data_IF_074870953854
#
_entry.id   IF_074870953854
#
_cell.length_a   1.000
_cell.length_b   1.000
_cell.length_c   1.000
_cell.angle_alpha   90.00
_cell.angle_beta   90.00
_cell.angle_gamma   90.00
#
_symmetry.space_group_name_H-M   'P 1'
#
loop_
_entity.id
_entity.type
_entity.pdbx_description
1 polymer ?
#
# COMPACT_ATOMS: atom_id res chain seq x y z
N UNK A 1 -9.87 1.06 -34.47
CA UNK A 1 -9.86 -0.14 -33.23
C UNK A 1 -9.56 1.06 -32.13
N UNK A 2 -10.15 1.15 -30.73
CA UNK A 2 -9.61 1.83 -29.89
C UNK A 2 -10.53 2.98 -29.19
N UNK A 3 -11.53 2.47 -29.41
CA UNK A 3 -12.39 3.72 -28.40
C UNK A 3 -12.78 2.64 -27.38
N UNK A 4 -11.70 3.13 -26.47
CA UNK A 4 -12.15 2.60 -24.94
C UNK A 4 -12.08 3.73 -24.34
N UNK A 5 -13.35 4.43 -23.74
CA UNK A 5 -14.27 4.59 -22.09
C UNK A 5 -12.95 5.51 -21.48
N UNK A 6 -12.45 6.85 -21.75
CA UNK A 6 -12.71 7.83 -20.15
C UNK A 6 -13.70 7.20 -19.24
N UNK A 7 -13.28 6.41 -18.20
CA UNK A 7 -14.61 6.49 -17.23
C UNK A 7 -13.74 6.79 -16.51
N UNK A 8 -13.41 7.64 -15.47
CA UNK A 8 -12.92 8.56 -14.59
C UNK A 8 -13.77 7.85 -13.57
N UNK A 9 -13.37 6.29 -12.82
CA UNK A 9 -13.35 5.50 -12.00
C UNK A 9 -11.97 5.53 -11.40
N UNK A 10 -12.03 6.00 -10.04
CA UNK A 10 -10.87 5.42 -9.06
C UNK A 10 -11.04 3.98 -8.86
N UNK A 11 -10.38 3.15 -9.68
CA UNK A 11 -9.82 1.87 -9.39
C UNK A 11 -10.18 1.15 -7.83
N UNK A 12 -11.44 0.54 -7.87
CA UNK A 12 -11.91 -0.31 -6.60
C UNK A 12 -10.15 -0.94 -6.22
N UNK A 13 -10.00 0.25 -4.94
CA UNK A 13 -9.18 -0.11 -4.09
C UNK A 13 -8.36 -1.65 -3.89
N UNK A 14 -9.05 -2.62 -3.89
CA UNK A 14 -9.34 -4.25 -3.80
C UNK A 14 -8.74 -5.02 -5.26
N UNK A 15 -8.50 -4.17 -5.92
CA UNK A 15 -8.07 -3.95 -7.67
C UNK A 15 -6.81 -3.79 -7.70
N UNK A 16 -6.19 -2.89 -6.47
CA UNK A 16 -4.89 -2.41 -6.73
C UNK A 16 -3.90 -3.23 -5.53
N UNK A 17 -4.26 -3.53 -4.38
CA UNK A 17 -4.01 -4.88 -3.65
C UNK A 17 -3.77 -5.95 -3.61
N UNK A 18 -4.14 -6.45 -4.85
CA UNK A 18 -4.00 -7.87 -5.42
C UNK A 18 -2.60 -8.09 -5.39
N UNK A 19 -1.79 -7.35 -6.01
CA UNK A 19 -0.45 -7.81 -6.54
C UNK A 19 0.49 -7.88 -5.28
N UNK A 20 0.46 -6.57 -4.24
CA UNK A 20 1.14 -7.03 -3.06
C UNK A 20 0.95 -8.02 -2.11
N UNK A 21 -0.44 -8.57 -2.14
CA UNK A 21 -1.00 -9.52 -1.23
C UNK A 21 -0.43 -10.57 -2.61
N UNK A 22 -0.64 -11.09 -3.75
CA UNK A 22 -0.14 -12.17 -4.14
C UNK A 22 1.56 -12.42 -4.12
N UNK A 23 2.25 -11.27 -4.05
CA UNK A 23 4.11 -10.90 -3.52
C UNK A 23 4.43 -11.81 -2.28
N UNK A 24 3.18 -11.62 -1.11
CA UNK A 24 3.51 -12.24 0.07
C UNK A 24 2.52 -13.45 0.32
N UNK A 25 2.63 -14.06 -0.59
CA UNK A 25 1.53 -15.09 -0.68
C UNK A 25 0.36 -15.55 0.10
N UNK A 26 -0.37 -14.22 -0.24
CA UNK A 26 -2.10 -14.57 0.35
C UNK A 26 -2.83 -15.27 -0.56
N UNK A 27 -3.04 -16.48 -0.46
CA UNK A 27 -3.85 -17.85 -0.88
C UNK A 27 -4.83 -16.82 -0.61
N UNK A 28 -5.74 -16.20 -0.30
CA UNK A 28 -7.36 -15.81 -0.45
C UNK A 28 -6.63 -14.24 -0.14
N UNK A 29 -8.11 -13.53 0.01
CA UNK A 29 -9.02 -12.01 0.32
C UNK A 29 -8.66 -11.99 1.94
N UNK A 30 -7.13 -11.94 2.55
CA UNK A 30 -6.86 -12.20 3.70
C UNK A 30 -5.86 -10.53 3.88
N UNK A 31 -6.51 -10.44 5.16
CA UNK A 31 -5.76 -9.24 5.97
C UNK A 31 -4.09 -9.59 5.86
N UNK A 32 -3.51 -8.24 5.12
CA UNK A 32 -2.05 -8.51 5.15
C UNK A 32 -1.90 -8.22 6.36
N UNK A 33 -2.19 -7.43 7.85
CA UNK A 33 -1.98 -7.66 8.84
C UNK A 33 -1.86 -8.82 9.90
N UNK A 34 -2.58 -9.68 9.21
CA UNK A 34 -2.73 -11.12 9.92
C UNK A 34 -1.59 -12.03 9.51
N UNK A 35 -1.14 -11.72 7.95
CA UNK A 35 -0.19 -12.11 7.78
C UNK A 35 1.47 -11.47 8.10
N UNK A 36 1.39 -10.46 8.37
CA UNK A 36 2.63 -9.78 9.26
C UNK A 36 2.97 -10.20 10.24
N UNK A 37 1.25 -10.61 11.40
CA UNK A 37 1.58 -11.27 12.40
C UNK A 37 2.32 -12.72 12.34
N UNK A 38 1.33 -13.67 11.09
CA UNK A 38 1.92 -14.81 11.52
C UNK A 38 3.28 -14.99 11.04
N UNK A 39 4.27 -13.88 10.09
CA UNK A 39 5.19 -14.00 9.82
C UNK A 39 5.92 -14.07 10.77
N UNK A 40 5.58 -12.56 11.84
CA UNK A 40 6.23 -12.27 12.96
C UNK A 40 6.68 -13.30 13.50
N UNK A 41 5.25 -14.28 14.52
CA UNK A 41 5.49 -15.27 15.12
C UNK A 41 6.45 -16.41 14.66
N UNK A 42 6.64 -16.60 12.93
CA UNK A 42 7.14 -17.63 12.79
C UNK A 42 8.51 -17.50 13.13
N UNK A 43 9.15 -15.84 12.88
CA UNK A 43 10.47 -15.63 13.06
C UNK A 43 10.89 -15.37 14.40
N UNK A 44 10.03 -15.49 15.22
CA UNK A 44 10.27 -15.50 16.87
C UNK A 44 10.66 -16.44 17.13
N UNK A 45 9.86 -17.47 16.62
CA UNK A 45 9.65 -18.94 17.08
C UNK A 45 11.72 -19.32 16.51
N UNK A 46 11.81 -18.99 15.17
CA UNK A 46 13.01 -18.99 14.54
C UNK A 46 14.18 -18.70 14.65
N UNK A 47 14.03 -17.96 15.05
CA UNK A 47 15.39 -16.85 15.50
C UNK A 47 15.50 -16.16 16.86
N UNK A 48 16.41 -16.70 17.92
CA UNK A 48 17.16 -15.56 19.14
C UNK A 48 16.73 -14.02 18.92
N UNK A 49 17.45 -13.55 17.52
CA UNK A 49 17.83 -12.45 17.32
C UNK A 49 16.91 -11.26 16.61
N UNK A 50 16.97 -10.53 16.98
CA UNK A 50 15.84 -9.00 16.59
C UNK A 50 15.89 -8.74 15.18
N UNK A 51 14.00 -9.27 15.05
CA UNK A 51 13.51 -9.29 13.93
C UNK A 51 13.39 -7.93 13.41
N UNK A 52 13.96 -7.84 12.30
CA UNK A 52 13.96 -6.48 10.73
C UNK A 52 12.64 -6.01 10.16
N UNK A 53 12.47 -5.08 10.82
CA UNK A 53 10.72 -4.95 9.93
C UNK A 53 10.47 -4.78 8.74
N UNK A 54 11.40 -4.81 8.01
CA UNK A 54 11.70 -4.79 6.40
C UNK A 54 11.28 -6.40 5.89
N UNK A 55 11.65 -7.20 7.12
CA UNK A 55 11.53 -8.51 6.56
C UNK A 55 9.50 -8.93 6.54
N UNK A 56 8.81 -8.14 7.31
CA UNK A 56 7.65 -8.20 7.12
C UNK A 56 6.83 -7.91 6.44
N UNK A 57 6.10 -8.28 5.45
CA UNK A 57 4.95 -7.82 4.85
C UNK A 57 4.43 -6.44 5.60
N UNK A 58 3.71 -5.35 4.60
CA UNK A 58 3.66 -3.96 4.91
C UNK A 58 2.57 -4.08 5.49
N UNK A 59 1.82 -3.17 6.40
CA UNK A 59 0.66 -3.24 7.05
C UNK A 59 -0.72 -3.30 5.66
N UNK A 60 -1.80 -3.24 5.77
CA UNK A 60 -2.90 -2.46 5.16
C UNK A 60 -3.13 -1.66 4.56
N UNK A 61 -2.58 -0.53 5.69
CA UNK A 61 -2.42 1.01 5.26
C UNK A 61 -1.56 0.69 4.38
N UNK A 62 0.19 0.59 4.97
CA UNK A 62 0.59 1.09 4.01
C UNK A 62 0.75 0.16 2.67
N UNK A 63 0.53 -0.37 2.58
CA UNK A 63 0.16 -0.92 1.15
C UNK A 63 -1.45 -0.33 0.78
N UNK A 64 -2.15 0.11 0.71
CA UNK A 64 -3.18 0.72 0.51
C UNK A 64 -2.34 2.36 0.02
N UNK A 65 -1.75 3.10 0.78
CA UNK A 65 -0.87 4.11 0.28
C UNK A 65 0.08 3.73 -0.85
N UNK A 66 0.79 2.97 -0.72
CA UNK A 66 1.51 2.70 -1.54
C UNK A 66 0.90 2.50 -2.98
N UNK A 67 0.05 1.64 -3.24
CA UNK A 67 -1.01 1.10 -4.13
C UNK A 67 -1.39 2.65 -4.65
N UNK A 68 -2.32 3.39 -4.33
CA UNK A 68 -2.41 4.76 -4.58
C UNK A 68 -1.60 5.65 -5.28
N UNK A 69 -0.40 6.02 -4.86
CA UNK A 69 0.77 6.42 -5.04
C UNK A 69 1.61 5.75 -6.16
N UNK A 70 1.54 4.47 -6.24
CA UNK A 70 1.81 3.97 -7.76
C UNK A 70 0.40 4.33 -8.61
N UNK A 71 -0.85 4.05 -8.50
CA UNK A 71 -1.73 4.69 -9.61
C UNK A 71 -1.62 6.32 -10.17
N UNK A 72 -1.36 6.82 -9.21
CA UNK A 72 -1.08 8.67 -9.23
C UNK A 72 -0.11 8.60 -10.17
N UNK A 73 1.24 7.92 -10.06
CA UNK A 73 2.45 7.94 -11.06
C UNK A 73 2.04 7.73 -12.15
N UNK A 74 1.34 6.55 -12.39
CA UNK A 74 0.88 6.10 -13.66
C UNK A 74 -0.10 7.15 -14.63
N UNK A 75 -0.90 7.75 -13.79
CA UNK A 75 -1.80 8.56 -14.36
C UNK A 75 -1.45 10.25 -14.95
N UNK A 76 -0.47 10.22 -14.09
CA UNK A 76 0.63 11.57 -14.17
C UNK A 76 1.52 11.25 -15.68
N UNK A 77 2.09 9.86 -15.51
CA UNK A 77 2.64 9.32 -16.85
C UNK A 77 1.81 9.38 -18.25
N UNK A 78 0.98 9.12 -18.41
CA UNK A 78 -0.53 9.76 -19.04
C UNK A 78 -0.47 11.05 -19.20
N UNK A 79 -0.16 11.83 -18.51
CA UNK A 79 -0.46 13.44 -18.74
C UNK A 79 -1.42 13.78 -18.38
N UNK A 80 -2.11 12.70 -17.14
CA UNK A 80 -3.47 13.12 -16.36
C UNK A 80 -2.79 14.00 -15.48
N UNK A 81 -3.39 14.99 -15.35
CA UNK A 81 -3.34 16.00 -13.51
C UNK A 81 -4.54 15.85 -12.15
N UNK A 82 -3.87 14.78 -12.30
CA UNK A 82 -4.49 14.25 -10.35
C UNK A 82 -4.42 15.32 -9.18
N UNK A 83 -5.20 15.27 -7.89
CA UNK A 83 -4.92 15.67 -7.29
C UNK A 83 -3.81 14.73 -5.92
N UNK A 84 -2.64 15.19 -6.05
CA UNK A 84 -1.96 14.34 -5.37
C UNK A 84 -2.27 13.87 -3.78
N UNK A 85 -3.23 15.08 -3.33
CA UNK A 85 -3.37 14.31 -1.80
C UNK A 85 -4.21 13.68 -1.41
N UNK A 86 -5.05 12.86 -2.56
CA UNK A 86 -5.92 12.41 -2.86
C UNK A 86 -5.49 10.72 -2.86
N UNK A 87 -4.07 11.04 -3.89
CA UNK A 87 -3.53 9.57 -3.80
C UNK A 87 -1.84 9.37 -2.69
N UNK A 88 -2.60 9.43 -1.70
CA UNK A 88 -1.13 9.12 -0.86
C UNK A 88 -0.46 10.17 -0.73
N UNK A 89 -0.41 10.91 -0.84
CA UNK A 89 1.05 12.50 -0.68
C UNK A 89 0.48 13.51 0.10
N UNK A 90 0.96 14.24 0.52
CA UNK A 90 0.93 15.60 1.06
C UNK A 90 1.49 16.54 1.08
N UNK A 91 0.91 17.89 0.09
CA UNK A 91 1.95 18.73 0.12
C UNK A 91 2.45 19.80 1.02
N UNK A 92 3.60 19.74 0.97
CA UNK A 92 4.49 20.51 1.98
C UNK A 92 5.71 21.28 2.05
N UNK A 93 5.58 23.11 1.52
CA UNK A 93 6.56 23.63 0.83
C UNK A 93 6.97 23.46 -0.57
N UNK A 94 5.59 23.19 -1.23
CA UNK A 94 5.91 23.01 -2.49
C UNK A 94 6.75 21.67 -2.89
N UNK A 95 6.78 20.83 -1.72
CA UNK A 95 7.06 19.04 -2.23
C UNK A 95 6.09 17.68 -2.01
N UNK A 96 5.77 17.30 -2.63
CA UNK A 96 5.17 15.72 -2.47
C UNK A 96 5.43 15.22 -1.60
N UNK A 97 5.67 14.91 0.13
CA UNK A 97 5.89 13.90 1.08
C UNK A 97 4.63 12.91 0.92
N UNK A 98 5.33 11.85 0.95
CA UNK A 98 4.51 10.20 0.56
C UNK A 98 3.89 10.00 2.05
N UNK A 99 2.29 10.22 2.44
CA UNK A 99 2.09 9.31 3.02
C UNK A 99 1.81 7.88 3.52
N UNK A 100 2.13 7.56 4.43
CA UNK A 100 3.34 6.12 5.22
C UNK A 100 1.99 5.29 5.15
N UNK A 101 0.85 5.68 6.18
CA UNK A 101 -0.39 5.62 7.09
C UNK A 101 -0.82 6.68 7.73
N UNK A 102 -2.11 5.96 7.75
CA UNK A 102 -3.89 7.00 8.42
C UNK A 102 -3.79 6.42 10.02
N UNK A 103 -2.97 5.30 10.08
CA UNK A 103 -2.52 4.53 11.23
C UNK A 103 -1.93 4.84 12.61
N UNK A 104 -2.30 5.25 13.53
CA UNK A 104 -0.51 5.57 14.42
C UNK A 104 0.49 4.67 14.31
N UNK A 105 1.57 4.90 14.89
CA UNK A 105 2.31 3.79 15.01
C UNK A 105 2.46 2.43 16.00
N UNK A 106 1.62 3.00 16.74
CA UNK A 106 1.24 2.03 18.33
C UNK A 106 -0.36 2.60 18.50
N UNK A 107 -1.28 1.43 18.87
CA UNK A 107 -2.33 1.64 19.51
C UNK A 107 -1.99 2.60 20.51
N UNK A 108 -3.25 3.52 21.13
CA UNK A 108 -2.81 3.86 22.73
C UNK A 108 -3.27 2.76 23.41
N UNK A 109 -2.48 2.81 24.65
CA UNK A 109 -2.30 1.87 25.79
C UNK A 109 -3.56 1.84 26.60
#
# INVERSE_FOLDING_TARGET
MQKYFCLAHVPNMMKLLKPIMSLYQGRKHHDLDKRRCQRFKEKVVRCSKQIQAQVLPPTSGAAEYQSLRTFHRMREWKGESLNANEYGWKEKHSRLIPLRTDLPPAPES
#
